data_IF_872285349496
#
_entry.id   IF_872285349496
#
_cell.length_a   1.000
_cell.length_b   1.000
_cell.length_c   1.000
_cell.angle_alpha   90.00
_cell.angle_beta   90.00
_cell.angle_gamma   90.00
#
_symmetry.space_group_name_H-M   'P 1'
#
loop_
_entity.id
_entity.type
_entity.pdbx_description
1 polymer ?
#
# COMPACT_ATOMS: atom_id res chain seq x y z
N UNK A 1 31.58 -3.95 -3.59
CA UNK A 1 30.45 -4.87 -3.88
C UNK A 1 29.47 -4.13 -4.79
N UNK A 2 29.53 -4.44 -6.10
CA UNK A 2 29.08 -4.31 -7.18
C UNK A 2 27.67 -5.18 -7.04
N UNK A 3 26.43 -3.54 -6.75
CA UNK A 3 25.08 -3.84 -7.12
C UNK A 3 25.27 -3.73 -8.74
N UNK A 4 24.74 -5.59 -8.95
CA UNK A 4 24.57 -5.76 -10.08
C UNK A 4 23.00 -5.26 -10.48
N UNK A 5 22.81 -3.90 -11.19
CA UNK A 5 21.92 -3.04 -11.44
C UNK A 5 21.30 -3.63 -12.59
N UNK A 6 20.10 -4.89 -12.29
CA UNK A 6 19.30 -5.33 -13.57
C UNK A 6 18.70 -4.91 -14.32
N UNK A 7 19.05 -4.99 -15.57
CA UNK A 7 18.40 -3.70 -16.10
C UNK A 7 16.94 -4.79 -17.53
N UNK A 8 16.66 -5.29 -16.52
CA UNK A 8 15.31 -6.21 -16.96
C UNK A 8 15.73 -6.69 -18.46
N UNK A 9 16.78 -7.02 -19.24
CA UNK A 9 17.23 -7.35 -20.02
C UNK A 9 17.31 -9.03 -19.36
N UNK A 10 16.96 -10.10 -20.57
CA UNK A 10 16.64 -11.43 -20.21
C UNK A 10 18.55 -11.92 -20.48
N UNK A 11 19.17 -11.59 -20.59
CA UNK A 11 20.69 -11.66 -20.56
C UNK A 11 21.11 -11.99 -18.77
N UNK A 12 20.81 -11.02 -17.90
CA UNK A 12 20.89 -10.36 -16.68
C UNK A 12 20.53 -11.70 -15.87
N UNK A 13 18.96 -12.38 -16.22
CA UNK A 13 18.72 -13.77 -15.78
C UNK A 13 19.25 -15.11 -16.41
N UNK A 14 19.40 -15.13 -17.36
CA UNK A 14 20.02 -16.30 -17.87
C UNK A 14 21.41 -16.81 -18.22
N UNK A 15 22.11 -16.61 -17.38
CA UNK A 15 23.56 -16.47 -17.19
C UNK A 15 24.19 -17.62 -16.23
N UNK A 16 25.71 -17.78 -16.74
CA UNK A 16 26.35 -18.97 -15.45
C UNK A 16 26.61 -18.59 -14.50
N UNK A 17 26.16 -16.73 -14.04
CA UNK A 17 26.15 -16.59 -11.99
C UNK A 17 24.80 -17.23 -11.31
N UNK A 18 23.38 -17.58 -12.26
CA UNK A 18 22.31 -18.32 -12.13
C UNK A 18 22.96 -19.65 -10.97
N UNK A 19 22.42 -20.03 -10.02
CA UNK A 19 22.25 -21.11 -9.41
C UNK A 19 21.19 -22.73 -9.61
N UNK A 20 21.34 -23.08 -10.13
CA UNK A 20 20.63 -23.66 -11.46
C UNK A 20 19.84 -24.92 -10.17
N UNK A 21 20.53 -25.47 -9.19
CA UNK A 21 20.29 -25.98 -8.23
C UNK A 21 19.61 -25.54 -7.21
N UNK A 22 19.69 -24.07 -7.12
CA UNK A 22 18.51 -23.49 -6.43
C UNK A 22 17.25 -23.27 -7.15
N UNK A 23 17.13 -22.83 -8.35
CA UNK A 23 15.83 -23.03 -9.30
C UNK A 23 15.27 -24.16 -9.31
N UNK A 24 15.78 -25.08 -9.53
CA UNK A 24 15.20 -26.68 -9.86
C UNK A 24 14.56 -26.92 -8.42
N UNK A 25 15.34 -26.87 -7.13
CA UNK A 25 15.13 -27.30 -5.77
C UNK A 25 13.71 -26.09 -5.53
N UNK A 26 13.32 -24.99 -6.17
CA UNK A 26 12.19 -24.04 -5.74
C UNK A 26 10.95 -24.73 -7.04
N UNK A 27 11.69 -25.38 -7.81
CA UNK A 27 10.77 -25.88 -8.85
C UNK A 27 9.98 -26.94 -8.58
N UNK A 28 10.98 -27.81 -8.17
CA UNK A 28 10.42 -29.33 -7.52
C UNK A 28 9.12 -28.84 -5.75
N UNK A 29 9.96 -27.59 -5.39
CA UNK A 29 9.02 -27.79 -4.07
C UNK A 29 7.81 -26.83 -4.16
N UNK A 30 7.67 -26.37 -5.06
CA UNK A 30 6.37 -25.25 -5.31
C UNK A 30 5.50 -26.68 -6.53
N UNK A 31 5.83 -27.27 -7.32
CA UNK A 31 5.43 -28.54 -7.76
C UNK A 31 4.43 -29.51 -6.75
N UNK A 32 6.23 -30.20 -5.63
CA UNK A 32 5.11 -30.81 -4.49
C UNK A 32 4.16 -30.29 -3.62
N UNK A 33 4.76 -28.88 -3.02
CA UNK A 33 3.57 -28.47 -2.44
C UNK A 33 1.95 -28.17 -2.59
N UNK A 34 1.87 -27.73 -4.30
CA UNK A 34 0.83 -27.89 -5.21
C UNK A 34 -0.05 -29.13 -5.19
N UNK A 35 0.65 -30.30 -5.50
CA UNK A 35 0.50 -31.56 -5.40
C UNK A 35 0.10 -32.58 -3.99
N UNK A 36 0.30 -32.37 -3.38
CA UNK A 36 0.35 -32.98 -2.13
C UNK A 36 -1.06 -32.43 -1.12
N UNK A 37 -0.29 -31.20 -1.02
CA UNK A 37 -1.36 -30.06 0.04
C UNK A 37 -1.81 -29.00 -1.03
N UNK A 38 -2.55 -29.04 -1.83
CA UNK A 38 -3.58 -28.01 -2.53
C UNK A 38 -3.90 -26.94 -1.80
N UNK A 39 -4.40 -27.53 -0.50
CA UNK A 39 -5.25 -26.16 0.20
C UNK A 39 -4.24 -26.02 2.09
N UNK A 40 -2.99 -25.26 1.76
CA UNK A 40 -1.83 -25.44 3.31
C UNK A 40 -1.13 -23.78 2.18
N UNK A 41 -1.39 -22.90 3.45
CA UNK A 41 -0.29 -21.57 2.74
C UNK A 41 1.17 -21.57 3.33
N UNK A 42 1.88 -21.42 2.20
CA UNK A 42 3.33 -21.43 2.52
C UNK A 42 3.88 -20.51 1.61
N UNK A 43 5.08 -19.54 2.81
CA UNK A 43 5.25 -18.44 2.24
C UNK A 43 6.62 -18.55 2.24
N UNK A 44 7.34 -18.05 0.66
CA UNK A 44 9.25 -18.42 0.69
C UNK A 44 9.59 -17.15 0.22
N UNK A 45 10.41 -16.26 1.16
CA UNK A 45 11.45 -15.23 0.97
C UNK A 45 12.99 -15.72 0.39
N UNK A 46 12.98 -15.12 -0.78
CA UNK A 46 13.92 -14.92 -0.97
C UNK A 46 15.04 -13.59 -1.47
N UNK A 47 15.85 -13.20 -0.11
CA UNK A 47 16.52 -12.11 -0.23
C UNK A 47 17.69 -12.53 -0.95
N UNK A 48 17.89 -12.15 -2.16
CA UNK A 48 19.57 -12.79 -3.17
C UNK A 48 20.63 -12.63 -2.66
N UNK A 49 21.12 -13.09 -1.30
CA UNK A 49 22.75 -13.29 -0.74
C UNK A 49 22.23 -14.17 0.39
N UNK A 50 21.25 -14.91 1.00
CA UNK A 50 21.04 -15.78 2.18
C UNK A 50 20.15 -16.65 2.38
N UNK A 51 19.92 -17.23 1.09
CA UNK A 51 19.02 -18.86 1.10
C UNK A 51 17.46 -18.47 1.60
N UNK A 52 16.67 -19.32 1.26
CA UNK A 52 14.98 -18.98 1.10
C UNK A 52 14.82 -19.07 2.71
N UNK A 53 14.00 -18.30 3.16
CA UNK A 53 13.59 -18.74 4.18
C UNK A 53 12.26 -19.12 4.13
N UNK A 54 11.50 -20.59 4.41
CA UNK A 54 9.99 -21.06 4.08
C UNK A 54 9.38 -20.97 5.71
N UNK A 55 8.50 -20.36 5.86
CA UNK A 55 7.42 -20.11 6.62
C UNK A 55 6.02 -20.97 6.61
N UNK A 56 5.79 -21.96 7.01
CA UNK A 56 4.97 -22.83 7.24
C UNK A 56 3.74 -22.64 8.22
N UNK A 57 2.74 -21.60 8.08
CA UNK A 57 1.63 -21.76 8.50
C UNK A 57 0.55 -22.73 8.59
N UNK A 58 0.28 -23.41 9.48
CA UNK A 58 -0.62 -24.90 9.31
C UNK A 58 -2.28 -23.74 10.09
N UNK A 59 -3.11 -23.61 8.88
CA UNK A 59 -4.41 -23.62 9.25
C UNK A 59 -4.92 -22.61 8.10
N UNK A 60 -6.26 -23.44 7.37
CA UNK A 60 -7.04 -22.59 6.11
C UNK A 60 -6.75 -23.06 4.57
N UNK A 61 -7.61 -23.09 4.05
CA UNK A 61 -7.71 -23.69 2.22
C UNK A 61 -6.76 -22.27 1.35
N UNK A 62 -6.44 -22.98 0.40
CA UNK A 62 -5.71 -22.78 -0.87
C UNK A 62 -3.92 -22.75 -0.34
N UNK A 63 -3.06 -23.45 -0.85
CA UNK A 63 -1.58 -22.84 -1.10
C UNK A 63 -1.66 -21.26 -1.89
N UNK A 64 -0.41 -20.69 -1.35
CA UNK A 64 -0.45 -19.49 -1.75
C UNK A 64 0.77 -19.16 -1.29
N UNK A 65 2.38 -18.93 -2.68
CA UNK A 65 3.67 -19.31 -2.71
C UNK A 65 3.64 -17.44 -2.70
N UNK A 66 4.57 -16.86 -2.10
CA UNK A 66 4.89 -15.45 -2.36
C UNK A 66 6.26 -15.36 -2.62
N UNK A 67 6.69 -15.10 -3.52
CA UNK A 67 8.04 -14.83 -3.63
C UNK A 67 8.85 -13.01 -3.57
N UNK A 68 9.52 -12.54 -2.51
CA UNK A 68 9.96 -11.87 -2.14
C UNK A 68 11.70 -11.45 -3.32
N UNK A 69 11.60 -11.41 -4.34
CA UNK A 69 12.31 -11.37 -5.30
C UNK A 69 13.08 -9.98 -5.61
N UNK A 70 14.31 -9.37 -5.15
CA UNK A 70 14.63 -8.27 -5.77
C UNK A 70 14.74 -7.71 -7.26
N UNK A 71 15.20 -8.91 -8.17
CA UNK A 71 15.52 -8.84 -9.13
C UNK A 71 14.21 -8.75 -10.54
N UNK A 72 13.06 -8.69 -10.23
CA UNK A 72 12.20 -9.41 -10.69
C UNK A 72 11.85 -10.04 -11.49
N UNK A 73 12.57 -11.43 -11.33
CA UNK A 73 12.57 -12.69 -12.43
C UNK A 73 11.70 -12.96 -13.35
N UNK A 74 11.66 -12.58 -14.76
CA UNK A 74 10.57 -13.19 -15.77
C UNK A 74 10.46 -14.25 -15.76
N UNK A 75 8.88 -14.71 -15.09
CA UNK A 75 7.78 -16.04 -15.14
C UNK A 75 8.40 -16.58 -13.36
N UNK A 76 9.01 -15.94 -12.73
CA UNK A 76 8.64 -16.23 -11.42
C UNK A 76 7.01 -16.74 -10.68
N UNK A 77 6.34 -15.81 -11.10
CA UNK A 77 4.81 -15.95 -11.38
C UNK A 77 4.20 -17.06 -12.45
N UNK A 78 4.98 -17.59 -13.09
CA UNK A 78 4.77 -18.32 -13.88
C UNK A 78 4.52 -19.71 -14.24
N UNK A 79 3.53 -20.73 -14.46
CA UNK A 79 3.14 -22.25 -14.36
C UNK A 79 5.05 -22.98 -14.57
N UNK A 80 4.98 -23.78 -13.87
CA UNK A 80 6.07 -25.11 -13.93
C UNK A 80 6.06 -25.67 -15.02
N UNK A 81 4.92 -25.73 -15.44
CA UNK A 81 4.30 -26.46 -17.20
C UNK A 81 4.80 -25.62 -18.41
N UNK A 82 4.79 -24.23 -18.00
CA UNK A 82 5.53 -23.06 -19.08
C UNK A 82 7.10 -22.53 -18.56
N UNK A 83 8.01 -23.47 -18.03
CA UNK A 83 9.09 -23.08 -17.15
C UNK A 83 9.21 -21.82 -16.72
N UNK A 84 7.99 -21.34 -15.92
CA UNK A 84 8.42 -20.40 -14.75
C UNK A 84 8.87 -21.30 -13.36
N UNK A 85 8.75 -20.19 -12.43
CA UNK A 85 8.90 -20.81 -11.07
C UNK A 85 7.91 -21.67 -10.23
N UNK A 86 5.99 -20.86 -10.80
CA UNK A 86 5.40 -21.71 -10.24
C UNK A 86 4.98 -20.51 -8.77
N UNK A 87 5.66 -19.59 -8.28
CA UNK A 87 5.37 -18.82 -7.78
C UNK A 87 3.82 -17.97 -7.87
N UNK A 88 2.79 -17.98 -6.86
CA UNK A 88 1.63 -17.37 -7.27
C UNK A 88 1.70 -15.75 -6.58
N UNK A 89 2.52 -15.79 -6.38
CA UNK A 89 2.67 -13.68 -6.28
C UNK A 89 4.17 -13.68 -5.84
N UNK A 90 4.24 -11.76 -6.65
CA UNK A 90 5.51 -11.63 -5.84
C UNK A 90 5.49 -10.26 -5.43
N UNK A 91 6.39 -9.95 -4.78
CA UNK A 91 6.04 -8.63 -3.81
C UNK A 91 7.04 -7.25 -4.83
N UNK A 92 6.51 -6.21 -4.24
CA UNK A 92 6.61 -5.42 -4.85
C UNK A 92 7.58 -4.51 -4.29
N UNK A 93 8.68 -4.63 -4.15
CA UNK A 93 9.96 -3.99 -3.14
C UNK A 93 10.09 -2.37 -3.24
N UNK A 94 9.80 -1.35 -4.79
CA UNK A 94 9.67 -0.09 -5.31
C UNK A 94 8.55 0.23 -4.05
N UNK A 95 7.59 0.14 -3.63
CA UNK A 95 6.51 0.89 -3.59
C UNK A 95 7.16 1.11 -1.75
N UNK A 96 7.56 0.33 -0.84
CA UNK A 96 7.92 0.76 0.16
C UNK A 96 9.04 1.64 0.31
N UNK A 97 10.05 1.18 -0.57
CA UNK A 97 11.62 1.67 -1.25
C UNK A 97 11.17 3.54 -1.56
N UNK A 98 10.11 3.77 -2.45
CA UNK A 98 9.30 4.91 -2.74
C UNK A 98 9.05 5.71 -1.47
N UNK A 99 8.08 5.21 -0.92
CA UNK A 99 7.44 6.01 0.35
C UNK A 99 8.58 6.20 1.40
N UNK A 100 9.40 5.50 1.88
CA UNK A 100 10.58 6.09 2.70
C UNK A 100 10.89 6.55 2.30
N UNK A 101 11.59 7.27 0.48
CA UNK A 101 12.42 7.97 0.38
C UNK A 101 11.17 9.55 0.11
N UNK A 102 10.59 9.55 -0.34
CA UNK A 102 8.96 10.75 0.56
C UNK A 102 9.07 11.28 1.23
N UNK A 103 9.18 10.29 2.86
CA UNK A 103 8.93 10.91 3.70
C UNK A 103 10.13 11.40 4.49
N UNK A 104 11.10 10.58 4.30
CA UNK A 104 12.47 11.10 4.71
C UNK A 104 13.11 12.36 3.66
N UNK A 105 12.99 12.14 2.88
CA UNK A 105 14.22 12.88 1.66
C UNK A 105 13.38 13.95 0.93
N UNK A 106 12.14 13.97 0.79
CA UNK A 106 11.71 14.95 -0.44
C UNK A 106 10.96 15.54 0.11
N UNK A 107 10.87 16.98 0.38
CA UNK A 107 9.19 17.80 0.63
C UNK A 107 7.65 17.50 0.40
N UNK A 108 7.40 17.92 0.74
CA UNK A 108 5.68 17.21 0.20
C UNK A 108 5.49 17.92 -0.84
N UNK A 109 5.55 19.29 -0.98
CA UNK A 109 5.14 19.75 -2.30
C UNK A 109 6.05 19.26 -3.87
N UNK A 110 6.93 18.41 -3.43
CA UNK A 110 7.94 17.99 -4.54
C UNK A 110 7.34 16.69 -4.65
N UNK A 111 6.28 15.95 -4.12
CA UNK A 111 5.83 14.60 -4.52
C UNK A 111 4.92 14.71 -5.61
N UNK A 112 5.73 13.95 -6.45
CA UNK A 112 4.99 13.82 -7.87
C UNK A 112 4.49 11.89 -7.67
N UNK A 113 3.05 12.86 -7.78
CA UNK A 113 1.39 12.02 -8.03
C UNK A 113 1.89 10.44 -9.34
N UNK A 114 2.04 11.25 -10.73
CA UNK A 114 2.74 10.14 -12.05
C UNK A 114 3.57 8.97 -10.87
N UNK A 115 4.84 9.67 -9.84
CA UNK A 115 5.87 8.72 -9.61
C UNK A 115 5.03 7.65 -8.65
N UNK A 116 4.25 8.07 -7.46
CA UNK A 116 3.22 7.29 -6.58
C UNK A 116 2.57 6.39 -7.32
N UNK A 117 1.92 6.52 -8.68
CA UNK A 117 0.88 5.32 -9.55
C UNK A 117 1.81 4.27 -10.04
N UNK A 118 2.95 4.67 -10.67
CA UNK A 118 4.04 4.14 -11.54
C UNK A 118 4.62 3.20 -10.58
N UNK A 119 5.12 3.33 -9.24
CA UNK A 119 5.12 2.32 -8.11
C UNK A 119 4.32 1.52 -8.00
N UNK A 120 3.43 1.92 -7.40
CA UNK A 120 2.54 1.61 -6.78
C UNK A 120 1.39 0.43 -8.03
N UNK A 121 1.42 0.94 -9.14
CA UNK A 121 0.91 -0.08 -9.83
C UNK A 121 2.40 -1.13 -10.36
N UNK A 122 3.81 -1.10 -10.32
CA UNK A 122 4.32 -1.90 -10.79
C UNK A 122 4.18 -1.92 -12.12
N UNK A 123 5.02 -3.22 -12.87
CA UNK A 123 4.88 -3.72 -13.91
C UNK A 123 3.50 -4.25 -14.17
N UNK A 124 2.75 -3.62 -15.00
CA UNK A 124 1.44 -3.61 -15.81
C UNK A 124 0.93 -5.32 -15.47
N UNK A 125 2.09 -5.67 -16.34
CA UNK A 125 1.70 -7.34 -17.15
C UNK A 125 2.02 -8.40 -16.18
N UNK A 126 2.46 -7.93 -14.77
CA UNK A 126 2.37 -8.91 -13.22
C UNK A 126 1.77 -8.45 -12.27
N UNK A 127 0.72 -7.08 -12.12
CA UNK A 127 0.47 -6.27 -11.42
C UNK A 127 -0.47 -7.53 -10.71
N UNK A 128 -1.01 -8.33 -11.57
CA UNK A 128 -2.79 -9.19 -10.87
C UNK A 128 -1.74 -10.29 -9.85
N UNK A 129 -0.42 -10.51 -9.69
CA UNK A 129 0.43 -11.57 -9.05
C UNK A 129 0.94 -10.74 -8.03
N UNK A 130 0.56 -9.45 -7.88
CA UNK A 130 1.38 -8.19 -7.23
C UNK A 130 0.90 -8.85 -6.07
N UNK A 131 2.11 -8.93 -4.62
CA UNK A 131 1.68 -8.49 -3.50
C UNK A 131 2.32 -7.36 -3.11
N UNK A 132 1.65 -6.10 -2.08
CA UNK A 132 2.10 -4.99 -1.66
C UNK A 132 1.76 -4.62 -1.08
N UNK A 133 2.88 -3.86 0.32
CA UNK A 133 2.95 -3.68 1.60
C UNK A 133 3.32 -1.75 1.53
N UNK A 134 2.51 -1.31 2.26
CA UNK A 134 3.31 -0.19 2.47
C UNK A 134 4.73 0.27 3.40
N UNK A 135 4.89 -0.61 3.74
CA UNK A 135 6.34 -0.85 4.74
C UNK A 135 6.00 -2.51 5.37
N UNK A 136 7.76 -2.93 5.14
CA UNK A 136 7.84 -4.38 5.74
C UNK A 136 8.75 -4.06 7.07
N UNK A 137 8.94 -5.74 7.44
CA UNK A 137 9.37 -6.03 8.70
C UNK A 137 10.90 -5.49 8.41
N UNK A 138 11.45 -5.18 7.37
CA UNK A 138 13.00 -5.02 6.96
C UNK A 138 13.23 -3.52 7.43
N UNK A 139 12.08 -2.41 7.07
CA UNK A 139 12.29 -1.35 7.54
C UNK A 139 11.92 -1.16 8.96
N UNK A 140 11.29 -2.15 10.08
CA UNK A 140 11.24 -2.52 11.23
C UNK A 140 12.40 -2.95 11.91
N UNK A 141 13.15 -3.95 11.14
CA UNK A 141 14.54 -4.93 12.22
C UNK A 141 15.61 -4.39 12.17
N UNK A 142 16.08 -3.91 10.98
CA UNK A 142 17.57 -3.36 10.48
C UNK A 142 18.40 -1.99 10.96
N UNK A 143 17.95 -1.65 11.74
CA UNK A 143 18.12 -0.35 12.13
C UNK A 143 17.68 0.65 11.10
N UNK A 144 16.47 0.26 10.27
CA UNK A 144 15.79 0.98 9.79
C UNK A 144 14.65 1.98 10.43
N UNK A 145 13.71 3.17 10.57
CA UNK A 145 13.20 3.80 11.06
C UNK A 145 11.65 3.16 10.71
N UNK A 146 10.60 3.10 11.76
CA UNK A 146 9.19 2.63 10.94
C UNK A 146 8.70 4.21 10.23
N UNK A 147 7.74 4.08 9.43
CA UNK A 147 6.94 4.68 9.20
C UNK A 147 6.16 6.00 9.99
N UNK A 148 5.46 5.43 11.14
CA UNK A 148 5.42 6.07 12.44
C UNK A 148 6.25 6.98 12.95
N UNK A 149 7.86 6.40 13.27
CA UNK A 149 8.68 7.12 13.88
C UNK A 149 9.20 8.30 12.72
N UNK A 150 9.19 8.33 11.58
CA UNK A 150 9.16 9.34 10.75
C UNK A 150 8.09 10.13 10.90
N UNK A 151 7.41 9.73 10.74
CA UNK A 151 5.99 10.88 10.20
C UNK A 151 5.43 11.79 11.83
N UNK A 152 5.91 10.93 12.87
CA UNK A 152 5.12 11.56 13.67
C UNK A 152 6.45 11.84 14.84
N UNK A 153 7.86 11.64 14.35
CA UNK A 153 9.01 12.53 15.16
C UNK A 153 9.35 11.37 16.78
N UNK A 154 10.11 12.38 17.67
CA UNK A 154 9.72 12.62 18.85
C UNK A 154 8.38 13.34 19.46
N UNK A 155 7.48 12.73 19.61
CA UNK A 155 6.24 13.54 20.22
C UNK A 155 6.35 14.20 21.30
N UNK A 156 7.10 15.52 21.21
CA UNK A 156 7.12 16.49 22.43
C UNK A 156 6.24 17.50 22.20
N UNK A 157 5.13 17.30 23.04
CA UNK A 157 3.85 18.21 23.67
C UNK A 157 4.56 19.48 23.99
N UNK A 158 5.66 19.82 24.21
CA UNK A 158 6.19 21.04 24.76
C UNK A 158 6.31 22.07 23.34
N UNK A 159 6.46 21.22 22.58
CA UNK A 159 6.94 22.03 20.84
C UNK A 159 6.39 22.38 20.19
N UNK A 160 6.29 24.19 19.75
CA UNK A 160 5.57 24.54 19.39
C UNK A 160 5.20 23.66 17.97
N UNK A 161 4.07 23.68 17.52
CA UNK A 161 4.16 23.42 15.87
C UNK A 161 3.73 21.98 16.09
N UNK A 162 3.84 21.10 17.23
CA UNK A 162 3.79 19.80 17.39
C UNK A 162 2.73 18.81 16.67
N UNK A 163 1.31 19.65 17.09
CA UNK A 163 0.14 19.14 16.73
C UNK A 163 -0.41 19.60 15.11
N UNK A 164 0.18 20.10 14.03
CA UNK A 164 0.52 20.50 13.06
C UNK A 164 0.99 19.51 12.40
N UNK A 165 2.00 19.16 12.80
CA UNK A 165 2.88 17.98 12.41
C UNK A 165 2.58 16.67 12.86
N UNK A 166 1.65 16.11 13.66
CA UNK A 166 1.54 15.30 14.34
C UNK A 166 -0.18 14.93 13.45
N UNK A 167 -0.52 15.78 13.18
CA UNK A 167 -1.98 16.10 12.19
C UNK A 167 -1.54 15.64 11.18
N UNK A 168 -0.38 15.99 10.07
CA UNK A 168 0.00 16.16 8.69
C UNK A 168 0.95 14.39 8.91
N UNK A 169 1.27 14.16 9.74
CA UNK A 169 1.91 12.66 10.27
C UNK A 169 0.85 11.77 10.04
N UNK A 170 -0.33 11.88 10.68
CA UNK A 170 -1.50 11.03 10.77
C UNK A 170 -2.23 10.94 9.45
N UNK A 171 -2.17 12.07 9.15
CA UNK A 171 -3.07 12.51 7.58
C UNK A 171 -1.73 11.62 6.23
N UNK A 172 -0.91 11.70 6.47
CA UNK A 172 -0.15 10.96 5.44
C UNK A 172 0.23 9.39 5.71
N UNK A 173 0.07 9.06 7.00
CA UNK A 173 -0.10 7.59 7.45
C UNK A 173 -1.37 7.06 6.96
N UNK A 174 -2.35 7.59 7.10
CA UNK A 174 -3.48 6.84 6.53
C UNK A 174 -3.62 6.89 5.20
N UNK A 175 -3.47 7.65 4.34
CA UNK A 175 -2.85 8.05 2.77
C UNK A 175 -2.51 7.13 2.42
N UNK A 176 -0.91 6.83 2.62
CA UNK A 176 -0.37 6.24 2.04
C UNK A 176 -0.56 4.26 2.45
N UNK A 177 -1.12 4.02 3.42
CA UNK A 177 -1.20 2.89 3.89
C UNK A 177 -2.62 2.45 2.79
N UNK A 178 -3.82 3.50 2.40
CA UNK A 178 -4.81 3.15 2.16
C UNK A 178 -4.49 3.20 -0.10
N UNK A 179 -3.77 4.05 -0.36
CA UNK A 179 -3.36 4.03 -1.65
C UNK A 179 -2.88 3.16 -1.96
N UNK A 180 -1.70 2.42 -0.87
CA UNK A 180 -1.01 1.36 -1.23
C UNK A 180 -1.86 -0.02 -1.54
N UNK A 181 -2.67 -0.09 -0.47
CA UNK A 181 -3.47 -1.17 -0.38
C UNK A 181 -5.05 -1.29 -1.72
N UNK A 182 -5.27 0.35 -2.15
CA UNK A 182 -6.04 0.07 -2.98
C UNK A 182 -5.73 0.22 -4.97
N UNK A 183 -4.05 1.03 -5.04
CA UNK A 183 -4.02 1.06 -6.44
C UNK A 183 -2.84 -0.31 -6.23
N UNK A 184 -2.67 -0.94 -5.38
CA UNK A 184 -1.37 -1.72 -5.77
C UNK A 184 -2.12 -3.11 -6.02
N UNK A 185 -1.95 -3.99 -6.56
CA UNK A 185 -2.03 -5.56 -6.82
C UNK A 185 -3.15 -6.23 -6.49
N UNK A 186 -2.98 -7.48 -6.24
CA UNK A 186 -4.33 -8.08 -5.93
C UNK A 186 -4.20 -8.56 -4.18
N UNK A 187 -3.14 -8.61 -3.42
CA UNK A 187 -3.11 -9.21 -2.32
C UNK A 187 -1.84 -7.90 -1.67
N UNK A 188 -2.69 -7.31 -0.01
CA UNK A 188 -2.00 -6.63 0.71
C UNK A 188 -1.12 -7.50 2.06
N UNK A 189 -0.09 -6.72 2.16
CA UNK A 189 0.75 -7.40 3.49
C UNK A 189 0.50 -6.01 4.43
N UNK A 190 0.23 -6.18 5.88
CA UNK A 190 0.58 -5.55 7.01
C UNK A 190 2.01 -5.79 8.13
N UNK A 191 2.48 -5.73 8.43
CA UNK A 191 3.57 -6.28 9.27
C UNK A 191 2.95 -5.61 10.91
N UNK A 192 3.15 -6.67 12.04
CA UNK A 192 2.20 -6.10 12.99
C UNK A 192 2.66 -4.86 13.83
N UNK A 193 2.02 -4.41 14.43
CA UNK A 193 2.24 -3.15 14.58
C UNK A 193 2.24 -1.71 14.11
N UNK A 194 2.28 -1.85 12.69
CA UNK A 194 1.82 -0.71 11.56
C UNK A 194 0.58 -0.52 11.14
N UNK A 195 -0.22 -1.06 11.86
CA UNK A 195 -1.82 -0.71 11.14
C UNK A 195 -1.82 0.58 12.57
N UNK A 196 -1.19 0.56 13.45
CA UNK A 196 -1.80 1.48 14.64
C UNK A 196 -0.92 2.52 14.60
N UNK A 197 0.21 2.64 13.70
CA UNK A 197 1.47 3.22 13.36
C UNK A 197 2.53 3.10 14.69
N UNK A 198 2.92 1.72 14.98
CA UNK A 198 4.16 1.48 16.24
C UNK A 198 4.77 2.48 16.19
N UNK A 199 5.45 2.81 17.04
CA UNK A 199 6.48 4.02 17.05
C UNK A 199 8.05 3.09 17.20
N UNK A 200 8.96 3.43 17.01
CA UNK A 200 10.36 2.96 16.95
C UNK A 200 10.21 1.72 15.99
N UNK A 201 11.61 0.78 15.91
CA UNK A 201 11.88 0.10 15.76
C UNK A 201 11.81 -1.07 16.07
N UNK A 202 11.51 -2.29 15.71
CA UNK A 202 11.96 -3.39 16.50
C UNK A 202 13.56 -4.04 16.58
N UNK A 203 13.61 -4.15 17.68
CA UNK A 203 15.44 -4.57 17.66
C UNK A 203 15.75 -5.95 18.51
N UNK A 204 16.13 -7.22 17.84
CA UNK A 204 16.65 -8.00 19.16
C UNK A 204 17.39 -7.84 19.70
N UNK A 205 17.67 -8.63 20.66
CA UNK A 205 18.76 -9.00 21.40
C UNK A 205 19.70 -9.26 20.80
N UNK A 206 21.13 -8.46 20.73
CA UNK A 206 22.49 -8.34 19.89
C UNK A 206 23.58 -7.97 20.75
N UNK A 207 24.75 -8.60 20.71
CA UNK A 207 25.99 -7.94 21.47
C UNK A 207 26.29 -6.33 21.04
N UNK A 208 25.42 -6.34 20.32
CA UNK A 208 25.63 -4.48 19.68
C UNK A 208 24.96 -3.60 20.54
N UNK A 209 23.76 -4.48 21.40
CA UNK A 209 23.08 -3.43 22.24
C UNK A 209 22.97 -3.72 23.54
N UNK A 210 23.91 -4.77 23.91
CA UNK A 210 23.98 -5.35 25.42
C UNK A 210 22.69 -6.11 25.75
N UNK A 211 22.39 -7.05 24.64
CA UNK A 211 21.43 -8.03 24.44
C UNK A 211 20.30 -7.32 25.20
N UNK A 212 19.86 -6.41 24.79
CA UNK A 212 18.75 -5.61 25.32
C UNK A 212 17.46 -6.40 24.64
N UNK A 213 16.24 -6.38 25.27
CA UNK A 213 14.66 -6.51 25.22
C UNK A 213 13.83 -5.64 25.18
N UNK A 214 14.86 -4.54 25.06
CA UNK A 214 13.46 -3.05 25.08
C UNK A 214 13.23 -2.75 23.62
N UNK A 215 13.26 -3.30 22.82
CA UNK A 215 12.56 -3.18 21.63
C UNK A 215 12.24 -4.36 21.08
N UNK A 216 12.37 -5.57 21.46
CA UNK A 216 11.95 -6.50 21.27
C UNK A 216 10.74 -7.16 21.19
N UNK A 217 9.60 -5.93 21.11
CA UNK A 217 8.24 -6.49 21.47
C UNK A 217 7.30 -5.44 21.02
N UNK A 218 6.05 -5.44 21.19
CA UNK A 218 4.94 -4.75 20.59
C UNK A 218 4.22 -3.83 21.79
N UNK A 219 3.88 -2.52 21.85
CA UNK A 219 3.38 -2.15 22.76
C UNK A 219 1.50 -1.72 22.59
N UNK A 220 1.32 -2.84 22.49
CA UNK A 220 -0.51 -3.11 22.56
C UNK A 220 -0.99 -2.09 23.16
N UNK A 221 -0.91 -1.49 24.24
CA UNK A 221 -0.83 -0.51 25.26
C UNK A 221 -0.95 1.06 24.93
N UNK A 222 -0.76 1.27 23.44
CA UNK A 222 -0.81 2.36 23.18
C UNK A 222 -2.28 2.61 21.98
N UNK A 223 -3.17 1.58 21.84
CA UNK A 223 -3.85 1.83 21.40
C UNK A 223 -5.06 2.34 22.41
N UNK A 224 -4.46 2.66 23.49
CA UNK A 224 -5.52 3.51 24.86
C UNK A 224 -5.07 5.43 24.69
N UNK A 225 -3.66 5.00 24.09
CA UNK A 225 -4.35 6.46 23.00
C UNK A 225 -4.76 6.81 21.68
N UNK A 226 -5.38 8.07 22.21
CA UNK A 226 -6.18 8.65 21.08
C UNK A 226 -5.53 7.60 19.84
N UNK A 227 -4.66 8.59 19.41
CA UNK A 227 -3.40 8.97 18.00
C UNK A 227 -3.80 7.28 17.43
N UNK A 228 -2.98 6.38 18.10
CA UNK A 228 -2.86 5.11 17.93
C UNK A 228 -4.52 4.20 17.64
N UNK A 229 -5.19 4.61 18.19
CA UNK A 229 -6.57 3.93 18.51
C UNK A 229 -7.54 4.41 17.00
N UNK A 230 -7.08 5.77 16.89
CA UNK A 230 -7.52 6.37 15.52
C UNK A 230 -7.44 6.08 14.10
N UNK A 231 -6.00 5.82 14.16
CA UNK A 231 -5.15 5.22 13.12
C UNK A 231 -5.69 3.34 12.94
N UNK A 232 -6.00 2.77 14.52
CA UNK A 232 -6.26 1.57 13.77
C UNK A 232 -7.48 1.57 13.90
N UNK A 233 -8.32 2.31 13.75
CA UNK A 233 -10.02 2.51 13.72
C UNK A 233 -10.33 2.97 12.14
N UNK A 234 -9.34 3.81 11.42
CA UNK A 234 -9.15 3.52 10.16
C UNK A 234 -8.55 2.40 9.25
N UNK A 235 -7.98 1.85 10.08
CA UNK A 235 -7.21 0.45 9.74
C UNK A 235 -8.43 -0.45 9.16
N UNK A 236 -9.03 -0.70 10.43
CA UNK A 236 -9.99 -1.49 10.50
C UNK A 236 -11.21 -1.26 9.84
N UNK A 237 -11.16 0.15 9.21
CA UNK A 237 -12.42 0.19 8.25
C UNK A 237 -12.07 0.35 6.46
N UNK A 238 -10.38 0.11 6.75
CA UNK A 238 -10.04 0.31 5.51
C UNK A 238 -10.10 -1.56 4.73
N UNK A 239 -9.72 -2.49 5.85
CA UNK A 239 -9.80 -3.54 5.69
C UNK A 239 -11.57 -3.94 5.51
N UNK A 240 -12.21 -3.60 6.00
CA UNK A 240 -13.76 -3.63 5.67
C UNK A 240 -14.29 -3.39 4.18
N UNK A 241 -13.54 -1.71 3.68
CA UNK A 241 -14.08 -1.90 2.34
C UNK A 241 -13.73 -3.02 1.57
N UNK A 242 -12.74 -3.50 1.01
CA UNK A 242 -12.38 -4.88 0.60
C UNK A 242 -13.27 -6.20 1.27
N UNK A 243 -13.21 -6.39 2.40
CA UNK A 243 -14.87 -7.51 2.86
C UNK A 243 -15.87 -7.25 1.83
N UNK A 244 -15.85 -5.86 2.08
CA UNK A 244 -18.08 -5.64 1.49
C UNK A 244 -17.74 -5.19 0.11
N UNK A 245 -16.89 -4.68 -0.51
CA UNK A 245 -16.53 -4.75 -1.78
C UNK A 245 -16.08 -5.17 -2.97
N UNK A 246 -15.03 -5.96 -2.33
CA UNK A 246 -14.24 -7.19 -3.14
C UNK A 246 -13.21 -6.50 -4.03
N UNK A 247 -12.56 -5.59 -3.76
CA UNK A 247 -11.68 -4.36 -4.34
C UNK A 247 -10.40 -5.55 -4.37
N UNK A 248 -9.87 -5.88 -4.09
CA UNK A 248 -8.91 -6.96 -4.33
C UNK A 248 -8.86 -7.92 -5.52
N UNK A 249 -10.16 -8.58 -5.32
CA UNK A 249 -10.56 -9.93 -6.38
C UNK A 249 -11.22 -9.45 -7.54
N UNK A 250 -11.81 -8.53 -7.80
CA UNK A 250 -12.53 -7.66 -8.65
C UNK A 250 -11.83 -7.66 -10.12
N UNK A 251 -10.68 -6.42 -9.60
CA UNK A 251 -9.06 -6.61 -11.19
C UNK A 251 -9.06 -5.37 -10.32
N UNK A 252 -8.06 -4.85 -10.95
CA UNK A 252 -6.57 -4.12 -11.14
C UNK A 252 -7.96 -2.55 -10.70
N UNK A 253 -7.28 -1.58 -10.27
CA UNK A 253 -7.66 -0.14 -10.46
C UNK A 253 -7.75 0.63 -12.13
N UNK A 254 -9.10 1.16 -12.64
CA UNK A 254 -8.46 2.29 -13.41
C UNK A 254 -8.15 3.40 -13.21
N UNK A 255 -7.23 3.87 -13.08
CA UNK A 255 -6.54 5.35 -12.65
C UNK A 255 -6.69 6.30 -13.98
N UNK A 256 -7.83 6.70 -14.26
CA UNK A 256 -7.82 8.14 -15.05
C UNK A 256 -7.38 9.66 -14.40
N UNK A 257 -6.87 9.73 -13.29
CA UNK A 257 -6.59 11.22 -13.08
C UNK A 257 -5.65 11.16 -12.15
N UNK A 258 -4.71 12.00 -12.71
CA UNK A 258 -3.13 11.77 -12.13
C UNK A 258 -2.68 13.55 -12.22
N UNK A 259 -2.76 14.24 -11.21
CA UNK A 259 -2.51 15.75 -11.40
C UNK A 259 -1.41 16.29 -10.30
N UNK A 260 -0.13 15.89 -11.11
CA UNK A 260 1.44 16.62 -10.13
C UNK A 260 0.94 18.11 -9.73
N UNK A 261 0.40 19.00 -10.66
CA UNK A 261 0.32 19.99 -9.99
C UNK A 261 -0.76 20.48 -8.76
N UNK A 262 -1.87 19.80 -8.95
CA UNK A 262 -2.53 20.22 -7.91
C UNK A 262 -2.49 19.10 -6.62
N UNK A 263 -1.49 17.88 -7.27
CA UNK A 263 -1.13 16.78 -6.27
C UNK A 263 -2.48 15.95 -6.07
N UNK A 264 -3.23 15.91 -7.42
CA UNK A 264 -4.86 14.98 -7.19
C UNK A 264 -4.43 13.95 -7.66
N UNK A 265 -4.88 12.31 -7.07
CA UNK A 265 -4.51 11.39 -7.76
C UNK A 265 -6.31 10.84 -7.61
N UNK A 266 -6.85 10.16 -8.54
CA UNK A 266 -8.17 9.72 -8.92
C UNK A 266 -8.40 8.23 -9.50
N UNK A 267 -8.88 7.39 -9.66
CA UNK A 267 -9.44 6.19 -10.14
C UNK A 267 -10.61 5.45 -9.00
N UNK A 268 -10.80 4.11 -10.33
CA UNK A 268 -11.88 3.37 -9.81
C UNK A 268 -11.49 2.38 -9.55
N UNK A 269 -11.79 1.47 -8.26
CA UNK A 269 -11.66 -0.26 -8.26
C UNK A 269 -12.51 -0.59 -8.07
N UNK A 270 -13.08 -1.62 -8.49
CA UNK A 270 -14.34 -2.21 -8.19
C UNK A 270 -15.31 -1.21 -8.64
N UNK A 271 -16.70 -1.52 -7.75
CA UNK A 271 -17.26 -0.49 -7.61
C UNK A 271 -17.14 1.51 -6.87
N UNK A 272 -16.17 1.47 -6.75
CA UNK A 272 -15.80 2.43 -5.38
C UNK A 272 -14.75 3.11 -6.37
N UNK A 273 -15.13 5.09 -6.34
CA UNK A 273 -14.36 6.13 -6.88
C UNK A 273 -13.13 6.35 -5.46
N UNK A 274 -12.06 6.48 -5.46
CA UNK A 274 -11.07 6.86 -4.94
C UNK A 274 -10.24 8.43 -5.26
N UNK A 275 -10.32 9.21 -4.12
CA UNK A 275 -9.78 10.12 -4.55
C UNK A 275 -8.70 11.06 -3.78
N UNK A 276 -7.56 10.98 -3.97
CA UNK A 276 -6.52 11.96 -2.89
C UNK A 276 -6.24 13.35 -2.92
N UNK A 277 -6.03 14.10 -2.23
CA UNK A 277 -5.29 15.05 -2.41
C UNK A 277 -4.07 15.48 -1.23
N UNK A 278 -3.24 15.15 -2.39
CA UNK A 278 -1.82 15.18 -1.02
C UNK A 278 -0.99 16.69 -1.40
N UNK A 279 -1.44 17.23 -1.45
CA UNK A 279 -1.01 18.31 -1.24
C UNK A 279 -1.17 19.50 0.04
N UNK A 280 0.24 19.84 0.21
CA UNK A 280 0.54 19.98 1.82
C UNK A 280 -0.51 20.89 2.42
N UNK A 281 -1.13 22.31 1.65
CA UNK A 281 -1.63 23.46 2.16
C UNK A 281 -3.15 23.77 1.54
N UNK A 282 -3.17 23.19 -0.44
CA UNK A 282 -4.02 23.79 -0.92
C UNK A 282 -5.61 22.78 -0.27
N UNK A 283 -6.32 23.25 -0.20
CA UNK A 283 -7.51 22.75 0.12
C UNK A 283 -8.57 23.18 -1.21
N UNK A 284 -9.72 22.37 -1.86
CA UNK A 284 -10.65 22.39 -2.87
C UNK A 284 -11.74 22.53 -2.43
N UNK A 285 -12.61 23.61 -2.67
CA UNK A 285 -13.83 23.35 -2.62
C UNK A 285 -14.89 22.71 -3.50
N UNK A 286 -14.24 22.81 -4.91
CA UNK A 286 -15.23 22.25 -5.57
C UNK A 286 -13.95 21.37 -6.67
N UNK A 287 -13.63 20.11 -6.50
CA UNK A 287 -12.45 19.67 -7.11
C UNK A 287 -13.13 19.07 -8.40
N UNK A 288 -12.52 18.60 -9.47
CA UNK A 288 -13.59 17.92 -10.60
C UNK A 288 -12.92 16.65 -10.68
N UNK A 289 -13.12 15.55 -10.46
CA UNK A 289 -12.82 13.99 -11.54
C UNK A 289 -13.80 13.64 -12.43
N UNK A 290 -13.33 13.27 -13.28
CA UNK A 290 -14.25 12.52 -14.45
C UNK A 290 -14.59 11.02 -13.55
N UNK A 291 -16.34 11.41 -13.94
CA UNK A 291 -17.21 9.83 -13.87
C UNK A 291 -17.68 9.15 -15.10
N UNK A 292 -17.61 7.81 -15.18
CA UNK A 292 -18.52 7.15 -16.33
C UNK A 292 -20.11 7.42 -16.36
N UNK A 293 -20.44 6.91 -15.42
CA UNK A 293 -21.80 6.86 -14.97
C UNK A 293 -22.33 8.10 -14.05
N UNK A 294 -23.44 8.59 -14.85
CA UNK A 294 -23.87 9.93 -14.28
C UNK A 294 -24.97 9.42 -13.25
N UNK A 295 -24.92 9.85 -12.05
CA UNK A 295 -25.84 9.83 -10.98
C UNK A 295 -25.11 10.24 -9.93
N UNK A 296 -25.41 10.08 -8.17
CA UNK A 296 -25.55 10.53 -7.10
C UNK A 296 -24.59 9.44 -6.14
N UNK A 297 -23.05 9.99 -6.02
CA UNK A 297 -22.43 9.67 -5.46
C UNK A 297 -22.07 9.77 -3.74
N UNK A 298 -21.98 8.63 -3.11
CA UNK A 298 -22.09 9.09 -1.70
C UNK A 298 -21.02 8.66 -1.24
N UNK A 299 -20.17 9.28 0.08
CA UNK A 299 -19.02 9.00 0.53
C UNK A 299 -19.23 7.78 1.88
N UNK A 300 -18.09 6.49 1.60
CA UNK A 300 -18.35 5.95 2.07
C UNK A 300 -17.52 5.78 3.28
N UNK A 301 -16.51 6.47 3.60
CA UNK A 301 -14.93 6.49 3.84
C UNK A 301 -14.54 7.29 3.70
N UNK A 302 -13.72 8.54 4.65
CA UNK A 302 -12.95 9.94 4.60
C UNK A 302 -12.04 9.86 5.78
N UNK A 303 -11.20 9.90 5.28
CA UNK A 303 -9.58 9.87 6.19
C UNK A 303 -9.87 11.01 7.15
N UNK A 304 -10.26 12.23 6.87
CA UNK A 304 -10.64 13.22 7.57
C UNK A 304 -12.05 13.12 8.51
N UNK A 305 -12.29 12.03 8.53
CA UNK A 305 -13.63 12.07 9.61
C UNK A 305 -12.72 12.17 11.21
N UNK A 306 -13.05 12.87 12.36
CA UNK A 306 -12.56 12.81 13.55
C UNK A 306 -13.38 11.45 14.30
N UNK A 307 -13.02 10.28 14.37
CA UNK A 307 -13.04 8.97 14.63
C UNK A 307 -11.50 8.30 14.29
N UNK A 308 -11.07 9.01 12.54
CA UNK A 308 -9.65 8.83 12.23
C UNK A 308 -8.44 9.85 12.62
N UNK A 309 -9.20 10.62 13.56
CA UNK A 309 -7.80 11.41 13.87
C UNK A 309 -7.80 13.02 12.66
N UNK A 310 -8.97 12.83 11.99
CA UNK A 310 -8.86 14.26 11.22
C UNK A 310 -9.64 15.50 11.67
N UNK A 311 -9.67 16.29 10.69
CA UNK A 311 -10.60 18.01 11.40
C UNK A 311 -11.92 17.43 10.69
N UNK A 312 -12.59 16.90 9.98
CA UNK A 312 -13.87 17.28 10.01
C UNK A 312 -14.49 18.10 9.29
N UNK A 313 -13.81 18.38 7.94
CA UNK A 313 -13.77 19.81 7.26
C UNK A 313 -15.42 19.43 6.28
N UNK A 314 -15.51 18.18 6.12
CA UNK A 314 -16.48 18.18 4.85
C UNK A 314 -17.63 17.79 6.17
N UNK A 315 -18.77 18.56 5.42
CA UNK A 315 -19.70 18.66 6.29
C UNK A 315 -20.73 16.83 5.66
N UNK A 316 -22.10 16.15 6.64
CA UNK A 316 -22.57 15.68 6.31
C UNK A 316 -23.09 15.90 5.60
N UNK A 317 -24.17 16.69 4.98
CA UNK A 317 -24.77 17.39 3.52
C UNK A 317 -24.24 17.48 2.67
N UNK A 318 -22.88 17.71 2.14
CA UNK A 318 -21.54 17.20 1.43
C UNK A 318 -21.13 15.63 1.12
N UNK A 319 -21.58 14.01 1.68
CA UNK A 319 -21.48 13.68 1.52
C UNK A 319 -22.13 12.63 0.72
N UNK A 320 -22.85 13.45 0.37
CA UNK A 320 -23.60 13.05 -1.33
C UNK A 320 -23.87 14.08 -2.43
N UNK A 321 -22.93 13.64 -3.18
CA UNK A 321 -22.66 14.44 -4.45
C UNK A 321 -23.25 14.10 -6.07
N UNK A 322 -23.85 14.93 -6.71
CA UNK A 322 -24.67 14.73 -8.04
C UNK A 322 -23.11 14.71 -8.60
N UNK A 323 -23.38 14.19 -10.07
CA UNK A 323 -22.71 14.38 -10.71
C UNK A 323 -23.32 15.47 -12.32
N UNK A 324 -22.14 16.18 -12.49
CA UNK A 324 -22.19 17.44 -13.36
C UNK A 324 -21.77 16.97 -15.37
N UNK A 325 -22.59 17.17 -15.67
CA UNK A 325 -22.52 16.97 -17.54
C UNK A 325 -21.62 17.91 -17.75
N UNK A 326 -20.43 17.73 -17.79
CA UNK A 326 -19.41 18.37 -18.02
C UNK A 326 -18.37 17.15 -18.10
N UNK A 327 -17.30 17.31 -19.59
CA UNK A 327 -15.95 16.94 -20.04
C UNK A 327 -14.91 17.02 -19.17
N UNK A 328 -14.56 16.29 -18.32
CA UNK A 328 -13.39 15.76 -17.70
C UNK A 328 -12.58 14.60 -17.36
N UNK A 329 -11.12 14.65 -17.56
CA UNK A 329 -10.64 13.53 -17.89
C UNK A 329 -10.87 12.23 -19.24
N UNK A 330 -11.06 13.00 -20.23
CA UNK A 330 -12.25 12.47 -20.51
C UNK A 330 -13.09 11.35 -20.81
N UNK A 331 -14.00 11.80 -19.58
CA UNK A 331 -15.00 10.97 -19.48
C UNK A 331 -16.49 11.83 -19.42
N UNK A 332 -17.53 11.70 -19.82
CA UNK A 332 -18.72 12.50 -20.41
C UNK A 332 -18.83 13.50 -19.03
N UNK A 333 -18.96 13.06 -17.76
CA UNK A 333 -19.38 13.39 -16.61
C UNK A 333 -18.54 13.83 -15.62
N UNK A 334 -18.60 14.70 -14.59
CA UNK A 334 -17.86 14.39 -13.89
C UNK A 334 -18.47 14.61 -12.24
N UNK A 335 -17.64 14.55 -11.05
CA UNK A 335 -18.05 14.44 -9.86
C UNK A 335 -17.33 16.12 -9.64
N UNK A 336 -17.95 17.09 -8.50
CA UNK A 336 -17.10 18.01 -7.90
C UNK A 336 -16.98 17.75 -6.26
N UNK A 337 -16.32 17.42 -5.75
CA UNK A 337 -16.02 17.27 -4.73
C UNK A 337 -15.40 18.27 -3.63
N UNK A 338 -15.97 18.32 -2.60
CA UNK A 338 -15.19 19.27 -1.35
C UNK A 338 -13.63 18.65 -0.98
N UNK A 339 -12.39 18.56 -1.18
CA UNK A 339 -11.14 18.08 -1.18
C UNK A 339 -10.47 18.67 0.00
N UNK A 340 -10.64 18.89 0.86
CA UNK A 340 -9.25 19.25 2.19
C UNK A 340 -7.35 18.95 1.88
N UNK A 341 -6.53 19.77 2.31
CA UNK A 341 -5.43 19.23 2.35
C UNK A 341 -5.03 18.02 2.77
N UNK A 342 -4.10 16.82 2.33
CA UNK A 342 -3.64 16.04 3.13
C UNK A 342 -4.68 14.66 3.00
N UNK A 343 -6.11 14.48 2.57
CA UNK A 343 -7.19 13.93 2.51
C UNK A 343 -7.20 13.04 1.45
N UNK A 344 -8.28 11.86 1.94
CA UNK A 344 -8.63 10.61 1.11
C UNK A 344 -10.23 10.31 1.23
N UNK A 345 -10.49 9.96 -0.08
CA UNK A 345 -12.61 9.86 0.06
C UNK A 345 -12.37 9.01 -0.71
N UNK A 346 -13.54 8.32 -0.83
CA UNK A 346 -14.14 6.83 -1.25
C UNK A 346 -15.40 7.24 -1.44
N UNK A 347 -15.88 7.15 -2.54
CA UNK A 347 -17.20 7.46 -3.13
C UNK A 347 -18.05 6.26 -3.61
N UNK A 348 -19.16 5.78 -3.22
CA UNK A 348 -19.84 4.56 -4.07
C UNK A 348 -21.13 5.39 -4.68
N UNK A 349 -21.18 4.83 -6.36
CA UNK A 349 -22.36 5.23 -7.04
C UNK A 349 -24.19 4.36 -5.79
N UNK A 350 -24.60 5.46 -5.84
CA UNK A 350 -25.90 4.92 -4.92
C UNK A 350 -27.30 5.55 -5.68
N UNK A 351 -27.03 5.99 -6.57
CA UNK A 351 -28.27 6.11 -7.28
C UNK A 351 -27.94 6.50 -8.88
N UNK A 352 -28.26 5.85 -9.94
CA UNK A 352 -27.94 6.38 -11.37
C UNK A 352 -29.05 7.31 -11.73
N UNK A 353 -28.79 8.13 -12.61
CA UNK A 353 -29.52 8.97 -13.07
C UNK A 353 -29.53 8.86 -14.51
N UNK A 354 -30.85 8.12 -15.12
CA UNK A 354 -31.14 7.57 -15.95
C UNK A 354 -31.54 9.22 -17.16
N UNK A 355 -30.67 9.46 -17.98
CA UNK A 355 -31.21 10.30 -18.93
C UNK A 355 -32.00 10.22 -19.80
#
# INVERSE_FOLDING_TARGET
MVLLLFTGNLDDYCNQYVDKDAFLYLVLANELLHTLHPDIITIAEDVGNYGLCCSILSNYADIITIAEDATFYPGLCEPTSQGGLGFDYYVNLSAPEMWTSFIKNIPDHEWSMSKIVSALMGIRQYADKMLIYAENHNQSISGGESFAEILFGEINEHTPGSTESLLRGCSLHKMIRMITFTIGGRAYLNFMGNEFGHPKRVEFPMPSNNNSYSLAHRCWHLLSNEVHHNLFSFDKDLMNLDENNRLLSRGLPHIHHVNDTTMVISYIRGPLLFVFNFHPTEAYERYSVGVEEAGEYQIILNTDEKKYGGRGLVDAQQHLQRTVSRKVDGLQNCLEVPLPSRTAQVYKLTRILRI
#
